data_IF_609093781753
#
_entry.id   IF_609093781753
#
_cell.length_a   1.000
_cell.length_b   1.000
_cell.length_c   1.000
_cell.angle_alpha   90.00
_cell.angle_beta   90.00
_cell.angle_gamma   90.00
#
_symmetry.space_group_name_H-M   'P 1'
#
loop_
_entity.id
_entity.type
_entity.pdbx_description
1 polymer ?
#
# COMPACT_ATOMS: atom_id res chain seq x y z
N UNK A 1 -1.76 8.77 -2.34
CA UNK A 1 -0.59 8.23 -1.42
C UNK A 1 0.72 8.25 -2.12
N UNK A 2 1.80 8.49 -1.21
CA UNK A 2 3.57 8.87 -1.46
C UNK A 2 4.27 7.41 -1.95
N UNK A 3 3.36 6.11 -1.87
CA UNK A 3 4.29 5.13 -1.93
C UNK A 3 4.57 4.23 -3.26
N UNK A 4 4.22 5.36 -4.42
CA UNK A 4 4.67 5.06 -5.95
C UNK A 4 5.54 5.59 -6.01
N UNK A 5 5.78 7.43 -5.50
CA UNK A 5 6.93 8.10 -6.02
C UNK A 5 7.94 7.26 -4.89
N UNK A 6 7.65 6.76 -4.05
CA UNK A 6 8.98 5.91 -3.20
C UNK A 6 9.61 4.85 -3.90
N UNK A 7 8.86 3.94 -4.85
CA UNK A 7 9.13 2.90 -5.59
C UNK A 7 10.05 3.75 -6.74
N UNK A 8 9.89 4.77 -6.94
CA UNK A 8 10.22 5.13 -8.16
C UNK A 8 11.97 5.60 -7.94
N UNK A 9 12.06 5.62 -6.40
CA UNK A 9 13.25 5.73 -6.30
C UNK A 9 14.43 4.39 -5.83
N UNK A 10 14.01 3.35 -6.18
CA UNK A 10 14.30 2.33 -5.64
C UNK A 10 15.62 2.01 -6.84
N UNK A 11 15.57 2.16 -7.87
CA UNK A 11 16.69 2.17 -8.38
C UNK A 11 17.69 3.23 -8.12
N UNK A 12 17.59 4.26 -7.12
CA UNK A 12 19.13 5.04 -6.68
C UNK A 12 19.95 4.38 -6.35
N UNK A 13 19.09 3.32 -5.32
CA UNK A 13 20.18 2.28 -4.67
C UNK A 13 21.16 1.59 -4.74
N UNK A 14 22.34 1.32 -4.50
CA UNK A 14 23.43 0.50 -5.24
C UNK A 14 23.14 -0.50 -4.97
N UNK A 15 23.67 -1.85 -5.56
CA UNK A 15 23.54 -3.27 -5.31
C UNK A 15 24.37 -3.85 -4.15
N UNK A 16 24.09 -3.12 -3.20
CA UNK A 16 24.91 -3.66 -1.77
C UNK A 16 23.21 -4.07 -0.70
N UNK A 17 24.41 -5.45 -0.45
CA UNK A 17 23.05 -5.55 1.23
C UNK A 17 22.56 -5.07 1.71
N UNK A 18 23.12 -3.82 1.89
CA UNK A 18 22.86 -3.09 3.20
C UNK A 18 21.38 -2.10 1.99
N UNK A 19 21.18 -2.14 0.92
CA UNK A 19 20.07 -0.99 0.24
C UNK A 19 19.08 -1.28 0.62
N UNK A 20 18.78 -2.42 0.89
CA UNK A 20 17.57 -2.76 1.05
C UNK A 20 17.29 -2.41 2.63
N UNK A 21 18.16 -2.41 3.68
CA UNK A 21 17.82 -1.60 5.13
C UNK A 21 18.09 -0.13 4.72
N UNK A 22 18.69 0.22 4.22
CA UNK A 22 19.05 1.73 3.27
C UNK A 22 17.61 2.57 2.69
N UNK A 23 16.78 1.28 2.01
CA UNK A 23 15.60 1.95 1.30
C UNK A 23 14.72 1.86 2.94
N UNK A 24 14.11 1.00 3.52
CA UNK A 24 13.27 0.81 4.33
C UNK A 24 13.21 1.84 5.33
N UNK A 25 14.85 2.17 5.31
CA UNK A 25 14.89 3.05 6.56
C UNK A 25 14.17 4.44 6.38
N UNK A 26 13.66 4.74 5.37
CA UNK A 26 12.74 5.49 4.94
C UNK A 26 11.53 5.83 5.60
N UNK A 27 10.59 4.83 5.19
CA UNK A 27 9.67 4.49 5.58
C UNK A 27 9.47 4.19 6.49
N UNK A 28 10.60 3.68 7.59
CA UNK A 28 10.92 3.50 8.66
C UNK A 28 10.94 4.58 9.57
N UNK A 29 11.31 5.75 9.49
CA UNK A 29 11.71 7.29 10.15
C UNK A 29 10.49 7.51 10.20
N UNK A 30 9.83 7.77 8.77
CA UNK A 30 8.07 8.31 8.85
C UNK A 30 7.52 7.61 9.39
N UNK A 31 6.96 6.25 9.44
CA UNK A 31 6.54 5.46 10.88
C UNK A 31 6.80 5.91 12.22
N UNK A 32 8.06 5.83 12.65
CA UNK A 32 8.61 6.10 13.81
C UNK A 32 7.92 8.14 14.22
N UNK A 33 7.91 8.65 13.26
CA UNK A 33 7.14 10.01 13.35
C UNK A 33 6.30 9.89 13.47
N UNK A 34 4.91 8.87 12.96
CA UNK A 34 3.62 9.07 12.99
C UNK A 34 3.56 8.61 14.94
N UNK A 35 4.50 7.64 15.21
CA UNK A 35 4.72 6.85 16.93
C UNK A 35 4.61 8.13 17.78
N UNK A 36 5.60 8.76 17.43
CA UNK A 36 6.24 9.72 17.98
C UNK A 36 5.06 11.16 18.33
N UNK A 37 4.53 11.46 17.56
CA UNK A 37 3.39 12.14 17.36
C UNK A 37 2.19 11.57 18.09
N UNK A 38 1.80 10.27 17.65
CA UNK A 38 0.42 9.67 17.76
C UNK A 38 0.82 9.41 19.47
N UNK A 39 1.93 9.49 20.21
CA UNK A 39 1.73 9.23 21.51
C UNK A 39 2.16 10.45 22.53
N UNK A 40 1.97 11.59 21.64
CA UNK A 40 1.98 12.42 21.95
C UNK A 40 3.89 13.51 22.23
N UNK A 41 5.33 12.23 22.20
CA UNK A 41 6.29 12.72 22.17
C UNK A 41 7.14 13.70 21.59
N UNK A 42 5.87 14.20 20.46
CA UNK A 42 6.47 15.31 19.63
C UNK A 42 5.26 16.19 19.03
N UNK A 43 4.97 17.13 19.24
CA UNK A 43 3.88 18.27 18.85
C UNK A 43 4.07 18.64 17.48
N UNK A 44 2.87 18.02 17.03
CA UNK A 44 2.86 17.92 14.79
C UNK A 44 1.66 18.40 14.57
N UNK A 45 1.07 19.95 14.88
CA UNK A 45 -0.25 19.66 14.75
C UNK A 45 -0.90 19.87 13.17
N UNK A 46 0.29 19.83 12.02
CA UNK A 46 0.37 19.80 11.03
C UNK A 46 -0.03 18.54 10.28
N UNK A 47 1.00 17.59 11.00
CA UNK A 47 1.05 16.19 10.52
C UNK A 47 -0.43 15.60 11.27
N UNK A 48 -0.96 15.67 12.06
CA UNK A 48 -2.23 15.65 12.61
C UNK A 48 -3.51 15.94 11.80
N UNK A 49 -3.32 16.98 11.47
CA UNK A 49 -4.92 17.93 10.59
C UNK A 49 -4.21 17.26 9.25
N UNK A 50 -3.48 16.43 8.51
CA UNK A 50 -3.21 16.01 7.32
C UNK A 50 -3.36 14.60 7.56
N UNK A 51 -3.72 13.61 8.86
CA UNK A 51 -3.36 12.03 8.54
C UNK A 51 -4.62 11.76 9.73
N UNK A 52 -5.17 12.74 10.51
CA UNK A 52 -6.12 12.07 11.51
C UNK A 52 -7.43 12.77 10.71
N UNK A 53 -8.64 12.06 10.47
CA UNK A 53 -10.13 12.30 10.40
C UNK A 53 -10.67 12.95 11.61
N UNK A 54 -10.72 12.94 12.55
CA UNK A 54 -11.00 13.43 13.77
C UNK A 54 -10.35 14.59 14.57
N UNK A 55 -9.23 14.98 14.25
CA UNK A 55 -7.93 15.53 14.75
C UNK A 55 -7.37 15.48 15.71
N UNK A 56 -7.34 14.04 15.82
CA UNK A 56 -7.28 13.45 17.39
C UNK A 56 -5.79 12.49 16.97
N UNK A 57 -4.71 13.38 17.68
CA UNK A 57 -3.22 12.28 17.20
C UNK A 57 -2.99 11.30 17.51
N UNK A 58 -3.83 10.30 18.37
CA UNK A 58 -4.12 8.89 18.78
C UNK A 58 -4.33 7.84 17.25
N UNK A 59 -5.19 8.84 16.58
CA UNK A 59 -5.56 7.94 15.22
C UNK A 59 -4.48 7.48 14.71
N UNK A 60 -3.54 8.71 14.47
CA UNK A 60 -2.12 8.26 13.51
C UNK A 60 -1.24 7.06 14.42
N UNK A 61 -1.15 6.19 15.38
CA UNK A 61 -0.97 4.87 16.54
C UNK A 61 -1.52 3.84 15.77
N UNK A 62 -2.57 3.78 14.61
CA UNK A 62 -3.56 2.74 13.64
C UNK A 62 -3.16 2.88 12.29
N UNK A 63 -4.06 3.34 11.26
CA UNK A 63 -3.87 3.50 9.89
C UNK A 63 -2.34 4.13 9.37
N UNK A 64 -2.21 5.16 10.01
CA UNK A 64 -0.78 5.55 9.33
C UNK A 64 0.15 4.83 10.20
N UNK A 65 0.35 4.54 11.21
CA UNK A 65 1.43 3.32 11.77
C UNK A 65 1.57 1.96 10.67
N UNK A 66 0.48 1.57 10.35
CA UNK A 66 0.25 0.56 10.12
C UNK A 66 0.32 0.36 8.44
N UNK A 67 -0.27 1.59 7.54
CA UNK A 67 0.70 1.78 5.97
C UNK A 67 2.18 1.93 6.35
N UNK A 68 2.58 2.66 7.35
CA UNK A 68 3.82 2.97 7.57
C UNK A 68 4.70 1.80 7.53
N UNK A 69 4.06 0.30 8.24
CA UNK A 69 4.81 -0.35 8.57
C UNK A 69 4.90 -1.43 7.05
N UNK A 70 3.28 -1.40 6.11
CA UNK A 70 3.34 -1.85 5.29
C UNK A 70 4.40 -1.52 4.30
N UNK A 71 5.23 -0.20 4.40
CA UNK A 71 5.81 0.70 3.18
C UNK A 71 7.52 -0.18 3.77
N UNK A 72 7.59 -0.22 5.39
CA UNK A 72 8.97 -0.47 5.80
C UNK A 72 9.21 -1.96 5.24
N UNK A 73 7.97 -3.20 5.40
CA UNK A 73 7.83 -4.65 5.40
C UNK A 73 8.05 -4.64 3.85
N UNK A 74 7.81 -4.03 2.79
CA UNK A 74 7.61 -4.33 1.57
C UNK A 74 9.12 -3.83 0.59
N UNK A 75 9.96 -2.63 1.71
CA UNK A 75 11.46 -2.25 0.94
C UNK A 75 12.44 -3.33 1.56
N UNK A 76 12.13 -3.52 3.44
CA UNK A 76 12.91 -4.52 3.88
C UNK A 76 13.10 -6.16 2.92
N UNK A 77 11.69 -6.43 2.63
CA UNK A 77 11.66 -7.77 2.14
C UNK A 77 11.89 -8.57 0.85
N UNK A 78 11.66 -7.25 -0.01
CA UNK A 78 11.03 -7.57 -1.53
C UNK A 78 11.66 -6.30 -2.11
N UNK A 79 12.47 -5.08 -1.84
CA UNK A 79 13.29 -4.19 -2.45
C UNK A 79 14.09 -4.93 -3.75
N UNK A 80 13.61 -4.52 -5.01
CA UNK A 80 13.62 -4.77 -6.36
C UNK A 80 14.24 -6.44 -6.87
N UNK A 81 13.36 -7.52 -5.54
CA UNK A 81 13.66 -8.60 -5.69
C UNK A 81 12.26 -9.58 -5.63
N UNK A 82 11.59 -9.29 -4.83
CA UNK A 82 9.93 -9.66 -5.40
C UNK A 82 8.48 -8.71 -5.77
N UNK A 83 8.40 -9.33 -7.14
CA UNK A 83 7.23 -8.77 -7.46
C UNK A 83 6.24 -8.27 -6.56
N UNK A 84 5.71 -9.41 -5.56
CA UNK A 84 5.08 -9.36 -4.37
C UNK A 84 4.90 -7.70 -3.48
N UNK A 85 6.15 -7.17 -3.80
CA UNK A 85 6.46 -6.17 -2.69
C UNK A 85 5.43 -4.84 -3.04
N UNK A 86 6.09 -4.70 -4.63
CA UNK A 86 5.35 -4.05 -5.65
C UNK A 86 3.98 -4.14 -5.58
N UNK A 87 3.31 -5.42 -6.12
CA UNK A 87 2.19 -5.74 -6.29
C UNK A 87 1.55 -4.63 -4.48
N UNK A 88 2.11 -5.19 -3.59
CA UNK A 88 1.79 -4.84 -2.72
C UNK A 88 0.92 -3.36 -1.97
N UNK A 89 2.80 -2.48 -2.13
CA UNK A 89 2.25 -1.63 -2.28
C UNK A 89 1.44 -0.71 -3.13
N UNK A 90 1.43 -1.12 -4.56
CA UNK A 90 0.43 -0.59 -5.52
C UNK A 90 -1.01 -0.65 -4.68
N UNK A 91 -1.20 -2.00 -4.16
CA UNK A 91 -2.79 -2.02 -3.98
C UNK A 91 -2.95 -1.61 -2.74
N UNK A 92 -1.89 -1.03 -1.73
CA UNK A 92 -2.14 -0.27 -0.88
C UNK A 92 -2.19 1.21 -1.27
N UNK A 93 -1.46 1.72 -2.29
CA UNK A 93 -1.66 3.23 -2.47
C UNK A 93 -2.42 3.72 -3.54
N UNK A 94 -2.63 2.69 -4.94
CA UNK A 94 -3.32 2.64 -5.69
C UNK A 94 -4.34 2.43 -5.59
N UNK A 95 -5.08 1.48 -4.62
CA UNK A 95 -6.35 0.60 -4.60
C UNK A 95 -7.41 2.44 -3.57
N UNK A 96 -6.42 2.78 -2.56
CA UNK A 96 -6.51 3.74 -2.14
C UNK A 96 -7.36 5.10 -2.40
N UNK A 97 -6.07 5.34 -3.66
CA UNK A 97 -6.62 6.74 -4.12
C UNK A 97 -7.34 6.83 -4.87
N UNK A 98 -7.44 5.43 -5.81
CA UNK A 98 -8.29 5.11 -7.00
C UNK A 98 -9.86 5.06 -6.77
N UNK A 99 -10.01 4.60 -5.31
CA UNK A 99 -11.18 4.45 -4.83
C UNK A 99 -11.97 6.32 -4.17
N UNK A 100 -11.20 6.55 -3.69
CA UNK A 100 -11.35 8.21 -3.55
C UNK A 100 -11.66 8.90 -4.92
N UNK A 101 -10.71 8.73 -5.91
CA UNK A 101 -11.15 9.15 -6.93
C UNK A 101 -12.67 9.01 -7.59
N UNK A 102 -12.68 7.21 -7.42
CA UNK A 102 -13.37 6.78 -8.76
C UNK A 102 -15.09 6.69 -7.69
N UNK A 103 -15.15 6.75 -6.25
CA UNK A 103 -15.88 7.81 -5.63
C UNK A 103 -16.65 8.50 -6.00
N UNK A 104 -16.30 9.38 -7.16
CA UNK A 104 -16.78 10.54 -7.60
C UNK A 104 -18.02 10.02 -8.73
N UNK A 105 -16.87 8.84 -9.76
CA UNK A 105 -17.60 8.71 -10.96
C UNK A 105 -18.79 7.37 -11.21
N UNK A 106 -18.62 6.58 -10.06
CA UNK A 106 -19.72 5.10 -9.69
C UNK A 106 -20.18 5.23 -8.82
N UNK A 107 -21.49 4.73 -9.21
CA UNK A 107 -22.69 4.62 -8.17
C UNK A 107 -21.88 4.33 -6.72
N UNK A 108 -22.50 4.88 -5.61
CA UNK A 108 -22.55 4.85 -4.08
C UNK A 108 -23.43 3.65 -3.57
N UNK A 109 -23.19 2.22 -3.82
CA UNK A 109 -23.80 1.07 -3.91
C UNK A 109 -23.13 0.51 -2.32
N UNK A 110 -24.01 0.80 -1.24
CA UNK A 110 -23.04 -0.01 -0.15
C UNK A 110 -22.93 -1.58 0.25
N UNK A 111 -22.18 -1.88 0.34
CA UNK A 111 -21.61 -3.27 0.68
C UNK A 111 -22.90 -3.96 1.18
N UNK A 112 -22.76 -4.85 1.37
CA UNK A 112 -24.12 -5.71 1.83
C UNK A 112 -23.24 -6.36 3.51
N UNK A 113 -21.71 -6.32 3.60
CA UNK A 113 -21.28 -6.72 4.99
C UNK A 113 -20.74 -5.94 5.54
N UNK A 114 -20.22 -4.46 4.71
CA UNK A 114 -19.71 -3.53 4.69
C UNK A 114 -20.74 -1.83 4.76
N UNK A 115 -21.24 -1.10 5.19
CA UNK A 115 -22.35 -0.11 4.95
C UNK A 115 -21.31 1.25 4.76
N UNK A 116 -19.78 1.18 5.41
CA UNK A 116 -18.72 2.47 5.13
C UNK A 116 -18.26 2.14 3.67
N UNK A 117 -18.24 0.92 2.98
CA UNK A 117 -17.64 0.67 1.95
C UNK A 117 -18.79 0.66 0.60
N UNK A 118 -17.98 1.09 -0.65
CA UNK A 118 -19.04 0.97 -1.77
C UNK A 118 -18.18 0.07 -2.44
N UNK A 119 -19.61 -0.32 -3.36
CA UNK A 119 -18.99 -1.16 -4.81
C UNK A 119 -18.28 -0.85 -5.86
N UNK A 120 -18.69 0.99 -6.08
CA UNK A 120 -18.08 2.09 -6.84
C UNK A 120 -16.64 1.83 -6.53
N UNK A 121 -16.29 2.33 -5.24
CA UNK A 121 -15.06 2.47 -4.02
C UNK A 121 -14.16 0.90 -4.73
N UNK A 122 -14.79 -0.05 -4.56
CA UNK A 122 -13.81 -1.48 -4.31
C UNK A 122 -13.97 -1.79 -5.89
N UNK A 123 -14.31 -1.60 -6.98
CA UNK A 123 -14.00 -1.26 -7.99
C UNK A 123 -12.87 -0.59 -8.91
N UNK A 124 -13.16 0.32 -8.32
CA UNK A 124 -11.89 1.70 -8.36
C UNK A 124 -11.10 1.20 -7.68
N UNK A 125 -11.08 0.49 -6.17
CA UNK A 125 -9.51 -0.17 -6.11
C UNK A 125 -8.90 -1.20 -6.56
N UNK A 126 -9.54 -2.18 -7.11
CA UNK A 126 -9.37 -3.16 -7.74
C UNK A 126 -8.62 -2.67 -9.01
N UNK A 127 -9.34 -2.02 -9.84
CA UNK A 127 -8.90 -1.20 -11.13
C UNK A 127 -7.31 -0.09 -10.84
N UNK A 128 -7.57 0.44 -9.80
CA UNK A 128 -6.02 1.30 -9.73
C UNK A 128 -4.36 0.38 -9.00
N UNK A 129 -4.98 -0.88 -8.12
CA UNK A 129 -4.20 -1.82 -7.90
C UNK A 129 -3.48 -2.59 -8.72
N UNK A 130 -4.44 -3.03 -10.17
CA UNK A 130 -3.94 -3.94 -11.24
C UNK A 130 -3.44 -2.73 -11.92
N UNK A 131 -3.71 -1.38 -12.76
CA UNK A 131 -3.13 -1.05 -13.26
C UNK A 131 -1.70 -0.18 -12.75
N UNK A 132 -1.70 0.25 -11.52
CA UNK A 132 -0.80 0.88 -10.88
C UNK A 132 0.46 -0.15 -10.75
N UNK A 133 0.05 -1.00 -10.73
CA UNK A 133 0.99 -2.81 -10.19
C UNK A 133 1.76 -2.85 -11.76
N UNK A 134 0.37 -2.77 -12.91
CA UNK A 134 1.29 -3.74 -14.10
C UNK A 134 2.41 -2.03 -14.88
N UNK A 135 1.81 -1.04 -13.99
CA UNK A 135 3.00 0.01 -14.61
C UNK A 135 4.11 0.00 -14.09
N UNK A 136 4.09 -0.16 -12.49
CA UNK A 136 5.09 -0.42 -11.86
C UNK A 136 6.31 -1.73 -12.17
N UNK A 137 5.31 -2.63 -12.43
CA UNK A 137 6.43 -4.10 -12.70
C UNK A 137 6.79 -3.84 -14.16
N UNK A 138 6.71 -3.50 -14.95
CA UNK A 138 6.62 -2.98 -16.20
C UNK A 138 8.17 -1.63 -16.14
N UNK A 139 7.69 -0.77 -15.34
CA UNK A 139 9.32 -0.23 -15.19
C UNK A 139 10.45 -0.72 -14.38
N UNK A 140 10.34 -1.25 -13.46
CA UNK A 140 10.54 -2.30 -12.82
C UNK A 140 11.59 -3.14 -14.18
N UNK A 141 10.78 -3.96 -14.67
CA UNK A 141 11.43 -5.26 -16.01
C UNK A 141 11.64 -4.17 -17.07
N UNK A 142 11.48 -3.14 -17.16
CA UNK A 142 12.33 -2.20 -18.60
C UNK A 142 13.68 -2.23 -17.83
N UNK A 143 13.96 -2.23 -16.45
CA UNK A 143 15.29 -1.60 -16.02
C UNK A 143 16.25 -3.34 -15.16
N UNK A 144 15.23 -4.20 -15.76
CA UNK A 144 15.64 -5.56 -15.13
C UNK A 144 16.09 -6.47 -13.95
N UNK A 145 15.14 -5.65 -13.31
CA UNK A 145 15.08 -6.04 -11.93
C UNK A 145 13.91 -7.07 -11.58
N UNK A 146 12.76 -6.88 -12.20
CA UNK A 146 11.65 -7.41 -11.76
C UNK A 146 11.43 -8.56 -12.96
N UNK A 147 10.64 -9.38 -12.78
CA UNK A 147 9.37 -10.09 -13.97
C UNK A 147 8.29 -9.64 -13.22
N UNK A 148 8.10 -9.02 -14.98
CA UNK A 148 6.10 -8.86 -15.00
C UNK A 148 5.25 -10.20 -14.53
N UNK A 149 4.76 -10.73 -13.56
CA UNK A 149 3.59 -11.62 -13.56
C UNK A 149 2.18 -11.41 -14.25
N UNK A 150 2.12 -12.17 -15.16
CA UNK A 150 0.86 -12.40 -16.05
C UNK A 150 -0.10 -11.80 -16.02
N UNK A 151 -0.98 -10.90 -16.67
CA UNK A 151 -2.32 -10.22 -16.20
C UNK A 151 -3.53 -10.89 -15.55
N UNK A 152 -3.44 -12.05 -15.59
CA UNK A 152 -4.63 -12.84 -15.22
C UNK A 152 -4.27 -13.06 -13.72
N UNK A 153 -2.98 -12.94 -12.64
CA UNK A 153 -2.70 -13.33 -11.84
C UNK A 153 -2.53 -11.98 -10.84
N UNK A 154 -2.05 -10.52 -11.65
CA UNK A 154 -2.03 -9.66 -11.30
C UNK A 154 -3.43 -8.99 -10.87
N UNK A 155 -4.81 -9.31 -12.02
CA UNK A 155 -5.98 -9.31 -11.79
C UNK A 155 -6.17 -9.75 -10.73
N UNK A 156 -6.17 -11.16 -10.43
CA UNK A 156 -6.21 -12.33 -8.96
C UNK A 156 -6.13 -11.47 -7.97
N UNK A 157 -4.13 -10.83 -7.96
CA UNK A 157 -4.12 -10.02 -6.72
C UNK A 157 -5.06 -8.68 -6.81
N UNK A 158 -5.41 -8.12 -7.30
CA UNK A 158 -6.00 -6.63 -7.05
C UNK A 158 -7.23 -7.01 -6.53
N UNK A 159 -7.92 -8.14 -7.12
CA UNK A 159 -9.66 -8.74 -6.59
C UNK A 159 -9.36 -8.84 -5.48
N UNK A 160 -8.30 -9.72 -4.57
CA UNK A 160 -8.13 -10.15 -3.43
C UNK A 160 -7.64 -9.14 -2.41
N UNK A 161 -6.75 -8.18 -2.52
CA UNK A 161 -6.64 -6.88 -1.97
C UNK A 161 -8.45 -6.28 -1.76
N UNK A 162 -9.13 -6.08 -2.95
CA UNK A 162 -10.41 -5.49 -2.80
C UNK A 162 -11.46 -5.93 -2.18
N UNK A 163 -11.26 -7.53 -1.93
CA UNK A 163 -12.03 -8.44 -1.15
C UNK A 163 -11.54 -8.32 0.18
N UNK A 164 -10.40 -7.86 0.47
CA UNK A 164 -9.88 -7.77 1.83
C UNK A 164 -10.54 -6.53 2.58
N UNK A 165 -10.01 -5.50 1.37
CA UNK A 165 -10.75 -4.03 1.46
C UNK A 165 -12.26 -4.02 2.08
N UNK A 166 -12.93 -4.69 1.71
CA UNK A 166 -14.51 -4.78 1.70
C UNK A 166 -15.04 -5.46 2.71
N UNK A 167 -14.15 -6.18 3.71
CA UNK A 167 -14.13 -6.41 5.35
C UNK A 167 -14.63 -5.19 6.51
N UNK A 168 -15.14 -4.88 7.56
CA UNK A 168 -15.18 -4.28 8.45
C UNK A 168 -14.26 -4.12 8.98
N UNK A 169 -13.15 -4.00 8.63
CA UNK A 169 -11.49 -3.89 9.71
C UNK A 169 -11.55 -2.47 10.27
N UNK A 170 -11.57 -1.69 9.53
CA UNK A 170 -11.14 -0.42 9.78
C UNK A 170 -9.96 -0.04 9.53
N UNK A 171 -9.36 0.64 10.62
CA UNK A 171 -7.67 0.95 10.48
C UNK A 171 -6.94 -0.15 9.98
N UNK A 172 -7.00 -1.33 10.33
CA UNK A 172 -6.41 -2.41 10.37
C UNK A 172 -6.70 -3.11 8.78
N UNK A 173 -7.24 -2.28 7.44
CA UNK A 173 -6.81 -2.97 6.04
C UNK A 173 -5.53 -2.47 5.72
N UNK A 174 -4.91 -1.60 6.44
CA UNK A 174 -3.92 -1.25 5.88
C UNK A 174 -2.61 -1.78 6.12
N UNK A 175 -3.14 -3.17 7.37
CA UNK A 175 -1.95 -4.65 7.55
C UNK A 175 -2.61 -5.46 6.69
N UNK A 176 -4.01 -5.72 7.09
CA UNK A 176 -4.77 -7.13 6.38
C UNK A 176 -4.39 -7.14 4.66
N UNK A 177 -4.74 -6.24 4.51
CA UNK A 177 -4.29 -6.30 2.31
C UNK A 177 -2.88 -6.24 2.11
N UNK A 178 -2.12 -6.24 2.36
CA UNK A 178 -0.47 -5.85 1.91
C UNK A 178 -0.49 -7.13 2.45
N UNK A 179 -0.40 -7.81 3.86
CA UNK A 179 -0.08 -9.20 3.91
C UNK A 179 -1.30 -10.29 2.97
N UNK A 180 -2.28 -9.96 2.66
CA UNK A 180 -2.92 -10.82 1.99
C UNK A 180 -2.59 -11.10 0.48
N UNK A 181 -1.72 -10.00 0.20
CA UNK A 181 -1.04 -9.35 -1.72
C UNK A 181 -0.16 -10.77 -1.07
N UNK A 182 1.05 -10.07 0.15
CA UNK A 182 1.72 -11.15 0.40
C UNK A 182 1.79 -12.85 0.12
N UNK A 183 0.93 -13.28 1.02
CA UNK A 183 0.12 -14.35 1.15
C UNK A 183 0.23 -15.21 -0.63
N UNK A 184 -0.75 -13.87 -0.86
CA UNK A 184 -0.96 -14.07 -2.49
C UNK A 184 0.15 -14.60 -3.58
N UNK A 185 1.07 -13.83 -3.32
CA UNK A 185 2.50 -13.59 -3.99
C UNK A 185 3.54 -14.97 -3.73
N UNK A 186 3.43 -15.09 -2.51
CA UNK A 186 4.27 -16.61 -2.49
C UNK A 186 3.68 -17.77 -2.48
N UNK A 187 2.09 -17.63 -2.58
CA UNK A 187 1.54 -18.69 -3.14
C UNK A 187 1.87 -18.85 -4.86
N UNK A 188 1.81 -17.71 -5.29
CA UNK A 188 1.92 -17.73 -7.07
C UNK A 188 3.43 -17.72 -7.85
N UNK A 189 4.12 -17.83 -6.32
CA UNK A 189 5.59 -18.24 -6.85
C UNK A 189 6.44 -16.59 -7.31
N UNK A 190 6.12 -15.23 -6.11
CA UNK A 190 6.46 -13.96 -7.01
C UNK A 190 7.52 -13.72 -5.78
N UNK A 191 8.26 -14.55 -5.37
CA UNK A 191 9.33 -14.31 -4.56
C UNK A 191 10.66 -13.89 -5.51
#
# INVERSE_FOLDING_TARGET
GTGPIFMLCWPMYSESHWSSVLCSSVPALATLQFLAVGSGWISDPKLVATSSRTGLRQELLTGPVLYGLAHVAAAALGWRRSPTAVVALCALCGGDGAAELGGHWLPRVALPWNRQKTLGGSISAAGGAFLLSSAMLSFFGGLGFLYRPSPKLLLGAALAAAGVESLPLGAWDNAALPLAIWVYGVAAGWQ
#
